data_IF_470627470089
#
_entry.id   IF_470627470089
#
_cell.length_a   1.000
_cell.length_b   1.000
_cell.length_c   1.000
_cell.angle_alpha   90.00
_cell.angle_beta   90.00
_cell.angle_gamma   90.00
#
_symmetry.space_group_name_H-M   'P 1'
#
loop_
_entity.id
_entity.type
_entity.pdbx_description
1 polymer ?
#
# COMPACT_ATOMS: atom_id res chain seq x y z
N UNK A 1 -7.01 8.77 -41.62
CA UNK A 1 -6.23 9.06 -40.54
C UNK A 1 -7.09 9.00 -39.02
N UNK A 2 -6.92 8.27 -37.96
CA UNK A 2 -7.30 8.91 -36.36
C UNK A 2 -6.91 10.00 -36.09
N UNK A 3 -7.54 10.73 -35.62
CA UNK A 3 -6.79 12.28 -35.14
C UNK A 3 -6.26 11.82 -33.24
N UNK A 4 -5.22 12.07 -32.97
CA UNK A 4 -4.63 11.74 -31.80
C UNK A 4 -4.66 12.12 -30.63
N UNK A 5 -6.24 13.34 -30.68
CA UNK A 5 -7.50 13.49 -29.41
C UNK A 5 -8.15 13.61 -29.74
N UNK A 6 -9.78 13.27 -29.64
CA UNK A 6 -11.00 13.18 -29.81
C UNK A 6 -11.40 14.52 -29.76
N UNK A 7 -11.76 15.48 -30.63
CA UNK A 7 -12.85 16.63 -30.45
C UNK A 7 -14.45 16.69 -30.69
N UNK A 8 -14.82 17.42 -29.60
CA UNK A 8 -14.45 18.29 -28.62
C UNK A 8 -13.64 17.04 -27.41
N UNK A 9 -12.29 17.54 -26.82
CA UNK A 9 -11.52 17.20 -25.79
C UNK A 9 -12.14 17.18 -24.60
N UNK A 10 -12.65 16.53 -24.16
CA UNK A 10 -13.65 16.68 -22.52
C UNK A 10 -12.58 15.80 -21.70
N UNK A 11 -11.87 16.27 -20.91
CA UNK A 11 -11.38 15.82 -19.58
C UNK A 11 -12.04 16.16 -18.21
N UNK A 12 -11.95 14.62 -17.92
CA UNK A 12 -12.93 14.64 -16.33
C UNK A 12 -12.13 15.46 -15.21
N UNK A 13 -12.19 16.60 -14.47
CA UNK A 13 -11.68 17.12 -13.53
C UNK A 13 -11.35 15.91 -12.18
N UNK A 14 -10.23 15.46 -12.07
CA UNK A 14 -9.95 14.35 -11.33
C UNK A 14 -9.78 14.81 -10.47
N UNK A 15 -8.88 15.99 -10.21
CA UNK A 15 -8.17 16.50 -8.58
C UNK A 15 -10.03 16.66 -8.02
N UNK A 16 -10.95 17.32 -8.48
CA UNK A 16 -12.41 17.51 -8.05
C UNK A 16 -13.00 16.16 -7.75
N UNK A 17 -12.33 14.96 -8.53
CA UNK A 17 -13.36 14.09 -7.91
C UNK A 17 -12.54 13.70 -6.80
N UNK A 18 -11.03 13.09 -7.20
CA UNK A 18 -10.22 12.80 -5.57
C UNK A 18 -10.94 13.39 -4.80
N UNK A 19 -10.89 15.32 -4.37
CA UNK A 19 -11.53 15.40 -3.11
C UNK A 19 -12.95 15.09 -2.75
N UNK A 20 -13.45 14.80 -3.92
CA UNK A 20 -15.42 14.54 -4.04
C UNK A 20 -15.12 12.57 -2.90
N UNK A 21 -14.30 12.09 -3.49
CA UNK A 21 -14.11 10.79 -2.91
C UNK A 21 -14.20 10.97 -1.58
N UNK A 22 -12.57 11.58 -1.64
CA UNK A 22 -12.27 11.64 -0.02
C UNK A 22 -13.41 12.21 1.12
N UNK A 23 -13.73 13.27 0.52
CA UNK A 23 -15.04 14.24 1.41
C UNK A 23 -16.09 13.36 1.93
N UNK A 24 -16.73 11.77 0.86
CA UNK A 24 -17.44 11.11 1.26
C UNK A 24 -17.06 9.67 1.69
N UNK A 25 -15.31 8.97 1.68
CA UNK A 25 -14.96 8.13 2.33
C UNK A 25 -14.30 8.15 3.85
N UNK A 26 -14.04 9.59 3.99
CA UNK A 26 -13.41 10.00 5.59
C UNK A 26 -14.49 10.41 6.48
N UNK A 27 -15.69 10.70 5.90
CA UNK A 27 -16.76 10.47 6.54
C UNK A 27 -17.61 9.92 7.95
N UNK A 28 -16.82 10.21 9.03
CA UNK A 28 -16.96 8.90 9.69
C UNK A 28 -18.36 9.32 10.55
N UNK A 29 -19.21 10.39 10.17
CA UNK A 29 -20.78 10.63 10.27
C UNK A 29 -21.50 10.44 9.13
N UNK A 30 -21.14 10.51 8.12
CA UNK A 30 -22.09 9.56 6.95
C UNK A 30 -23.08 9.08 7.21
N UNK A 31 -24.26 9.26 6.62
CA UNK A 31 -25.99 8.52 6.94
C UNK A 31 -26.41 7.78 5.37
N UNK A 32 -26.89 6.98 5.30
CA UNK A 32 -27.33 6.58 4.05
C UNK A 32 -26.85 4.74 4.47
N UNK A 33 -27.45 4.47 3.05
CA UNK A 33 -27.45 2.91 2.85
C UNK A 33 -26.24 2.56 2.68
N UNK A 34 -25.53 2.01 3.36
CA UNK A 34 -23.83 1.06 3.50
C UNK A 34 -23.08 2.46 3.90
N UNK A 35 -23.65 3.80 4.62
CA UNK A 35 -22.73 4.38 4.74
C UNK A 35 -22.80 4.11 6.72
N UNK A 36 -21.51 4.61 7.37
CA UNK A 36 -19.88 5.54 6.85
C UNK A 36 -19.30 4.03 5.88
N UNK A 37 -18.54 5.05 5.16
CA UNK A 37 -17.76 3.83 4.08
C UNK A 37 -16.09 3.75 5.50
N UNK A 38 -15.92 4.86 6.27
CA UNK A 38 -15.02 3.73 6.93
C UNK A 38 -15.33 4.20 8.38
N UNK A 39 -14.19 3.69 9.33
CA UNK A 39 -14.58 3.59 10.93
C UNK A 39 -13.17 4.33 11.46
N UNK A 40 -13.06 3.73 12.92
CA UNK A 40 -11.20 3.86 13.81
C UNK A 40 -11.39 2.39 13.98
N UNK A 41 -10.38 2.06 14.70
CA UNK A 41 -10.58 0.99 15.78
C UNK A 41 -8.83 0.97 16.42
N UNK A 42 -9.18 0.63 17.25
CA UNK A 42 -8.03 0.91 19.13
C UNK A 42 -7.57 -0.29 18.70
N UNK A 43 -6.71 -0.68 19.39
CA UNK A 43 -6.14 -2.64 20.16
C UNK A 43 -5.32 -2.81 18.47
N UNK A 44 -4.66 -1.91 18.14
CA UNK A 44 -3.89 -2.39 16.83
C UNK A 44 -2.62 -3.46 17.35
N UNK A 45 -2.31 -4.46 16.39
CA UNK A 45 -0.95 -5.27 17.03
C UNK A 45 0.04 -4.75 16.34
N UNK A 46 0.10 -3.99 15.41
CA UNK A 46 1.41 -4.07 14.54
C UNK A 46 1.83 -2.72 15.69
N UNK A 47 1.45 -1.59 16.21
CA UNK A 47 1.49 -0.39 16.63
C UNK A 47 0.23 -0.06 17.55
N UNK A 48 0.30 -0.84 18.71
CA UNK A 48 -0.57 -0.34 20.10
C UNK A 48 -0.77 0.76 20.58
N UNK A 49 0.21 1.47 20.43
CA UNK A 49 0.17 3.12 21.06
C UNK A 49 -0.60 4.30 20.39
N UNK A 50 -1.22 3.66 19.18
CA UNK A 50 -2.43 4.71 18.77
C UNK A 50 -3.08 3.68 17.64
N UNK A 51 -4.53 4.54 17.71
CA UNK A 51 -5.77 3.67 16.65
C UNK A 51 -5.20 3.40 15.33
N UNK A 52 -5.79 2.81 14.55
CA UNK A 52 -6.05 2.60 13.36
C UNK A 52 -7.50 2.80 12.59
N UNK A 53 -7.50 2.56 11.60
CA UNK A 53 -9.07 2.68 10.32
C UNK A 53 -8.95 1.71 8.94
N UNK A 54 -9.96 1.84 8.80
CA UNK A 54 -10.69 0.59 7.75
C UNK A 54 -11.08 1.58 6.87
N UNK A 55 -11.30 1.40 5.33
CA UNK A 55 -11.87 1.82 4.22
C UNK A 55 -12.58 0.19 3.78
N UNK A 56 -14.18 0.27 3.52
CA UNK A 56 -14.73 -0.59 2.76
C UNK A 56 -14.22 -0.77 1.66
N UNK A 57 -13.43 -1.51 1.16
CA UNK A 57 -13.29 -2.17 -0.31
C UNK A 57 -14.65 -2.37 -0.98
N UNK A 58 -15.57 -3.15 -1.26
CA UNK A 58 -16.27 -3.70 -0.92
C UNK A 58 -18.07 -2.88 -0.80
N UNK A 59 -18.25 -1.88 -1.11
CA UNK A 59 -19.47 -1.13 -0.39
C UNK A 59 -20.78 -2.43 -0.41
N UNK A 60 -21.34 -2.19 0.68
CA UNK A 60 -22.53 -2.90 1.01
C UNK A 60 -22.00 -4.50 1.04
N UNK A 61 -20.83 -4.76 1.14
CA UNK A 61 -20.95 -6.60 1.92
C UNK A 61 -20.75 -6.55 3.18
N UNK A 62 -21.14 -7.15 3.95
CA UNK A 62 -20.45 -7.02 5.25
C UNK A 62 -19.32 -7.85 6.28
N UNK A 63 -18.79 -6.41 5.58
CA UNK A 63 -17.23 -5.82 6.24
C UNK A 63 -17.08 -5.01 6.74
N UNK A 64 -17.90 -4.12 7.66
CA UNK A 64 -18.46 -3.43 8.57
C UNK A 64 -17.76 -3.87 10.02
N UNK A 65 -16.24 -3.86 10.50
CA UNK A 65 -16.03 -4.21 11.62
C UNK A 65 -14.49 -4.61 11.38
N UNK A 66 -14.15 -5.02 10.16
CA UNK A 66 -12.84 -5.45 9.75
C UNK A 66 -11.73 -4.81 10.28
N UNK A 67 -10.10 -4.67 9.61
CA UNK A 67 -9.24 -3.79 9.26
C UNK A 67 -9.13 -3.00 8.06
N UNK A 68 -9.52 -3.50 7.14
CA UNK A 68 -9.74 -3.15 5.91
C UNK A 68 -8.61 -3.45 5.19
N UNK A 69 -8.38 -3.37 3.80
CA UNK A 69 -6.95 -3.34 2.77
C UNK A 69 -6.54 -2.89 2.79
N UNK A 70 -5.06 -2.94 2.66
CA UNK A 70 -4.11 -1.74 2.70
C UNK A 70 -4.15 -1.20 1.29
N UNK A 71 -4.23 -1.95 0.56
CA UNK A 71 -4.48 -1.38 -1.03
C UNK A 71 -5.35 -0.65 -1.55
N UNK A 72 -6.66 -0.63 -0.74
CA UNK A 72 -7.40 0.06 -0.70
C UNK A 72 -7.59 1.58 0.14
N UNK A 73 -6.90 1.54 1.45
CA UNK A 73 -6.95 2.39 2.65
C UNK A 73 -5.67 3.20 2.18
N UNK A 74 -4.45 2.79 2.20
CA UNK A 74 -2.97 3.44 1.54
C UNK A 74 -3.47 4.07 -0.05
N UNK A 75 -3.51 3.88 -0.66
CA UNK A 75 -4.13 4.26 -2.07
C UNK A 75 -5.04 5.49 -1.93
N UNK A 76 -6.33 5.68 -0.89
CA UNK A 76 -7.22 6.76 -0.91
C UNK A 76 -6.22 7.80 -0.11
N UNK A 77 -5.56 7.49 0.81
CA UNK A 77 -4.50 8.70 1.59
C UNK A 77 -3.54 9.40 0.70
N UNK A 78 -3.14 8.68 0.20
CA UNK A 78 -2.36 9.09 -1.12
C UNK A 78 -3.02 9.74 -1.99
N UNK A 79 -4.05 9.28 -2.88
CA UNK A 79 -5.01 10.10 -3.83
C UNK A 79 -5.05 11.36 -3.27
N UNK A 80 -5.85 10.97 -1.92
CA UNK A 80 -6.41 12.84 -1.27
C UNK A 80 -5.14 13.49 -1.13
N UNK A 81 -3.78 13.08 -0.57
CA UNK A 81 -2.64 13.62 -0.23
C UNK A 81 -1.70 14.60 -1.59
N UNK A 82 -1.80 13.94 -2.77
CA UNK A 82 -1.53 14.35 -3.85
C UNK A 82 -2.52 15.25 -4.42
N UNK A 83 -4.34 15.25 -4.13
CA UNK A 83 -4.93 16.05 -4.15
C UNK A 83 -4.85 17.90 -3.78
N UNK A 84 -4.36 17.47 -2.59
CA UNK A 84 -3.88 18.74 -1.78
C UNK A 84 -4.61 18.45 -0.19
N UNK A 85 -4.81 17.51 -0.03
CA UNK A 85 -5.33 17.30 1.75
C UNK A 85 -3.99 17.14 2.91
N UNK A 86 -4.53 18.00 3.75
CA UNK A 86 -3.32 17.01 4.25
C UNK A 86 -3.91 16.35 5.27
N UNK A 87 -3.54 15.03 4.94
CA UNK A 87 -3.99 13.77 5.70
C UNK A 87 -3.37 13.25 6.89
N UNK A 88 -2.21 13.60 7.50
CA UNK A 88 -1.99 14.09 8.26
C UNK A 88 -2.61 14.46 10.21
N UNK A 89 -3.75 15.82 9.20
CA UNK A 89 -4.34 16.43 10.33
C UNK A 89 -5.78 16.82 9.55
N UNK A 90 -6.58 15.82 9.27
CA UNK A 90 -7.82 16.03 9.00
C UNK A 90 -8.77 15.70 9.75
N UNK A 91 -9.42 16.46 10.00
CA UNK A 91 -10.83 16.09 10.96
C UNK A 91 -10.25 15.49 12.24
N UNK A 92 -9.01 15.81 12.71
CA UNK A 92 -8.83 15.52 14.29
C UNK A 92 -7.96 14.30 14.06
N UNK A 93 -7.94 13.54 12.99
CA UNK A 93 -6.75 12.63 13.11
C UNK A 93 -6.03 12.56 11.95
N UNK A 94 -4.64 11.67 12.06
CA UNK A 94 -3.66 11.62 11.57
C UNK A 94 -3.76 10.07 10.73
N UNK A 95 -3.95 9.99 9.45
CA UNK A 95 -4.71 8.77 8.86
C UNK A 95 -3.51 8.24 8.23
N UNK A 96 -2.58 9.48 8.13
CA UNK A 96 -1.00 8.85 7.48
C UNK A 96 -0.31 7.80 8.68
N UNK A 97 -0.27 8.77 9.73
CA UNK A 97 0.33 7.39 10.64
C UNK A 97 -0.60 6.04 11.34
N UNK A 98 -1.97 6.51 10.43
CA UNK A 98 -2.89 4.81 10.90
C UNK A 98 -2.59 4.08 10.10
N UNK A 99 -1.90 4.30 8.82
CA UNK A 99 -1.44 3.52 7.80
C UNK A 99 -0.49 2.26 8.55
N UNK A 100 0.34 2.95 9.89
CA UNK A 100 1.39 2.16 9.89
C UNK A 100 0.94 0.72 10.40
N UNK A 101 -0.41 0.41 10.99
CA UNK A 101 -0.57 -0.69 11.37
C UNK A 101 -0.42 -1.79 9.82
N UNK A 102 -0.85 -1.25 8.27
CA UNK A 102 -0.25 -2.68 7.81
C UNK A 102 1.20 -2.57 7.28
N UNK A 103 1.83 -2.10 8.36
CA UNK A 103 3.45 -3.10 8.43
C UNK A 103 3.11 -4.02 9.32
N UNK A 104 3.13 -4.89 8.54
CA UNK A 104 3.60 -6.27 8.87
C UNK A 104 4.45 -6.86 10.29
N UNK A 105 4.45 -6.29 11.45
CA UNK A 105 5.86 -6.13 11.91
C UNK A 105 6.02 -7.62 12.49
N UNK A 106 6.41 -8.18 11.70
CA UNK A 106 6.16 -9.67 12.06
C UNK A 106 7.77 -9.89 11.26
N UNK A 107 9.13 -10.37 12.21
CA UNK A 107 10.19 -10.97 11.39
C UNK A 107 10.37 -11.73 10.02
N UNK A 108 9.42 -12.67 9.55
CA UNK A 108 9.36 -13.38 8.57
C UNK A 108 8.89 -12.61 7.41
N UNK A 109 7.83 -11.03 7.80
CA UNK A 109 7.17 -10.14 6.78
C UNK A 109 7.98 -9.11 6.60
N UNK A 110 7.78 -8.00 7.60
CA UNK A 110 8.40 -6.79 7.73
C UNK A 110 8.01 -6.37 6.61
N UNK A 111 7.14 -6.10 5.69
CA UNK A 111 6.56 -5.34 4.77
C UNK A 111 5.41 -4.83 4.99
N UNK A 112 4.78 -4.09 4.24
CA UNK A 112 3.27 -3.29 4.14
C UNK A 112 2.83 -5.09 3.25
N UNK A 113 1.51 -5.43 3.84
CA UNK A 113 0.43 -6.10 3.16
C UNK A 113 -0.67 -6.16 3.27
N UNK A 114 -1.36 -6.67 2.51
CA UNK A 114 -3.01 -6.70 2.78
C UNK A 114 -4.05 -6.41 3.63
N UNK A 115 -3.45 -6.60 5.00
CA UNK A 115 -4.01 -7.25 6.13
C UNK A 115 -2.95 -7.07 7.16
N UNK A 116 -3.58 -6.08 8.03
CA UNK A 116 -2.05 -5.93 9.16
C UNK A 116 -1.72 -7.34 9.78
N UNK A 117 -1.83 -8.44 9.86
CA UNK A 117 -1.25 -10.01 10.22
C UNK A 117 -1.52 -10.32 9.40
N UNK A 118 -0.50 -10.65 8.06
CA UNK A 118 -1.10 -12.00 6.74
C UNK A 118 -0.43 -12.74 6.64
N UNK A 119 0.32 -13.34 5.44
CA UNK A 119 1.33 -13.88 5.03
C UNK A 119 1.33 -13.65 3.64
N UNK A 120 2.60 -13.35 3.23
CA UNK A 120 2.68 -12.74 1.39
C UNK A 120 2.94 -14.08 1.26
N UNK A 121 2.84 -14.08 -0.63
CA UNK A 121 3.14 -15.37 -1.37
C UNK A 121 2.21 -15.87 -1.88
N UNK A 122 1.13 -15.35 -1.66
CA UNK A 122 -0.04 -15.53 -2.16
C UNK A 122 -0.33 -15.27 -3.99
N UNK A 123 0.04 -14.14 -3.93
CA UNK A 123 0.12 -13.06 -4.68
C UNK A 123 0.90 -11.85 -5.08
N UNK A 124 1.37 -11.66 -5.98
CA UNK A 124 2.60 -10.67 -5.87
C UNK A 124 1.54 -9.33 -6.16
N UNK A 125 0.36 -9.11 -6.58
CA UNK A 125 0.35 -7.44 -6.50
C UNK A 125 -0.09 -7.26 -5.36
N UNK A 126 -0.81 -8.41 -4.10
CA UNK A 126 -1.18 -7.62 -2.60
C UNK A 126 0.00 -8.28 -1.93
N UNK A 127 1.19 -8.45 -2.43
CA UNK A 127 2.53 -8.45 -1.46
C UNK A 127 3.19 -7.41 -1.91
N UNK A 128 3.09 -6.55 -3.18
CA UNK A 128 4.17 -5.37 -3.43
C UNK A 128 3.12 -3.86 -3.56
N UNK A 129 2.20 -4.13 -3.91
CA UNK A 129 1.47 -2.58 -4.03
C UNK A 129 1.02 -1.66 -2.77
N UNK A 130 0.58 -2.28 -1.82
CA UNK A 130 0.74 -1.61 -0.18
C UNK A 130 2.01 -1.01 -0.11
N UNK A 131 3.80 -1.81 -0.71
CA UNK A 131 4.52 -1.06 -0.33
C UNK A 131 5.11 -0.19 -1.14
N UNK A 132 4.78 0.29 -2.40
CA UNK A 132 4.72 1.20 -3.35
C UNK A 132 3.97 2.13 -2.65
N UNK A 133 3.26 1.83 -2.26
CA UNK A 133 1.90 3.31 -1.88
C UNK A 133 2.45 3.67 -0.03
N UNK A 134 3.18 2.77 0.30
CA UNK A 134 3.45 3.13 1.76
C UNK A 134 5.06 4.26 1.28
N UNK A 135 5.72 4.14 0.28
CA UNK A 135 7.05 4.85 0.06
C UNK A 135 5.92 5.95 -0.68
N UNK A 136 4.81 6.10 -1.39
CA UNK A 136 4.56 7.07 -1.50
C UNK A 136 4.24 8.61 -0.61
N UNK A 137 3.85 7.65 0.69
CA UNK A 137 3.42 8.34 1.84
C UNK A 137 4.86 8.96 2.71
N UNK A 138 5.49 7.64 2.46
CA UNK A 138 6.98 8.26 3.30
C UNK A 138 7.47 9.71 2.26
N UNK A 139 7.54 9.49 1.17
CA UNK A 139 7.76 10.48 0.17
C UNK A 139 7.38 12.15 0.85
N UNK A 140 6.14 12.06 0.68
CA UNK A 140 4.95 13.05 1.04
C UNK A 140 5.11 13.78 2.78
N UNK A 141 5.24 12.51 3.62
CA UNK A 141 5.14 12.67 5.08
C UNK A 141 6.26 12.24 5.85
N UNK A 142 7.74 12.42 5.43
CA UNK A 142 8.31 11.15 6.40
C UNK A 142 9.25 11.42 7.67
N UNK A 143 8.59 12.54 8.43
CA UNK A 143 8.26 12.58 9.77
C UNK A 143 7.04 12.05 10.57
N UNK A 144 6.98 11.04 10.07
CA UNK A 144 5.41 10.18 10.79
C UNK A 144 5.81 9.10 11.24
N UNK A 145 5.45 8.55 12.68
CA UNK A 145 5.51 7.39 13.67
C UNK A 145 7.03 6.71 13.18
N UNK A 146 6.98 5.86 12.85
CA UNK A 146 8.03 4.64 12.57
C UNK A 146 8.65 4.64 11.13
N UNK A 147 7.69 5.57 10.49
CA UNK A 147 8.14 5.64 9.18
C UNK A 147 9.84 5.56 8.39
N UNK A 148 10.61 5.75 8.93
CA UNK A 148 11.56 5.84 8.96
C UNK A 148 12.11 4.19 8.68
N UNK A 149 12.36 3.56 10.45
CA UNK A 149 12.64 2.10 10.39
C UNK A 149 11.95 1.47 9.26
N UNK A 150 10.49 1.61 8.93
CA UNK A 150 9.78 0.59 8.07
C UNK A 150 10.62 0.68 6.76
N UNK A 151 10.55 2.39 5.95
CA UNK A 151 11.26 2.40 4.75
C UNK A 151 12.54 1.50 4.35
N UNK A 152 13.44 1.85 5.14
CA UNK A 152 14.73 0.61 5.35
C UNK A 152 14.16 -0.71 5.60
N UNK A 153 13.52 -1.16 6.86
CA UNK A 153 12.79 -2.30 6.84
C UNK A 153 12.45 -3.22 5.48
N UNK A 154 11.77 -2.47 4.70
CA UNK A 154 10.63 -2.60 3.89
C UNK A 154 11.92 -3.12 2.19
N UNK A 155 12.83 -2.03 2.44
CA UNK A 155 13.93 -2.26 1.27
C UNK A 155 14.80 -3.65 1.19
N UNK A 156 15.14 -3.46 2.62
CA UNK A 156 16.23 -4.72 3.12
C UNK A 156 15.51 -5.90 2.93
N UNK A 157 14.11 -5.92 3.32
CA UNK A 157 13.31 -7.53 2.89
C UNK A 157 13.34 -7.68 1.56
N UNK A 158 13.34 -6.74 0.70
CA UNK A 158 12.57 -6.87 -0.93
C UNK A 158 13.88 -7.16 -1.35
N UNK A 159 15.21 -7.27 -1.07
CA UNK A 159 16.57 -7.12 -1.45
C UNK A 159 16.57 -8.30 -1.06
N UNK A 160 16.55 -9.12 -0.01
CA UNK A 160 16.87 -10.49 0.07
C UNK A 160 15.77 -11.08 -0.48
N UNK A 161 14.46 -11.09 -0.41
CA UNK A 161 13.91 -11.61 -1.66
C UNK A 161 14.05 -11.65 -2.52
N UNK A 162 14.98 -10.60 -3.64
CA UNK A 162 15.67 -10.79 -4.62
C UNK A 162 17.13 -11.25 -4.66
N UNK A 163 17.60 -11.03 -3.49
CA UNK A 163 19.02 -12.74 -4.07
C UNK A 163 18.68 -13.99 -3.39
N UNK A 164 17.23 -13.83 -2.79
CA UNK A 164 16.96 -15.56 -2.86
C UNK A 164 16.62 -16.21 -4.02
N UNK A 165 16.30 -14.98 -5.11
CA UNK A 165 15.28 -15.30 -6.25
C UNK A 165 16.93 -15.56 -7.47
N UNK A 166 17.65 -15.44 -6.83
CA UNK A 166 18.95 -15.05 -7.69
C UNK A 166 19.85 -14.08 -8.45
N UNK A 167 19.38 -12.80 -7.62
CA UNK A 167 19.49 -11.52 -8.25
C UNK A 167 21.11 -11.64 -7.54
N UNK A 168 22.20 -11.45 -8.35
CA UNK A 168 23.54 -10.89 -7.37
C UNK A 168 23.80 -9.79 -8.63
N UNK A 169 24.30 -8.65 -7.81
CA UNK A 169 25.54 -7.85 -8.44
C UNK A 169 26.74 -8.30 -8.91
N UNK A 170 27.45 -8.87 -8.21
CA UNK A 170 28.96 -9.73 -8.48
C UNK A 170 28.80 -11.53 -8.20
N UNK A 171 29.07 -12.00 -9.51
CA UNK A 171 28.75 -11.59 -11.17
C UNK A 171 27.23 -10.95 -11.40
N UNK A 172 27.08 -10.18 -11.81
CA UNK A 172 25.83 -9.94 -12.22
C UNK A 172 24.79 -10.48 -13.05
N UNK A 173 23.71 -11.06 -12.37
CA UNK A 173 22.48 -12.13 -12.53
C UNK A 173 21.55 -11.58 -12.04
N UNK A 174 20.24 -11.85 -13.18
CA UNK A 174 19.00 -11.05 -12.91
C UNK A 174 18.07 -12.34 -12.00
N UNK A 175 17.24 -11.72 -10.87
CA UNK A 175 16.06 -12.56 -10.29
C UNK A 175 15.45 -13.13 -11.22
N UNK A 176 14.68 -15.02 -10.67
CA UNK A 176 13.66 -15.24 -11.67
C UNK A 176 12.66 -14.60 -10.71
N UNK A 177 11.60 -14.18 -11.46
CA UNK A 177 10.54 -13.78 -11.01
C UNK A 177 9.16 -14.03 -11.55
N UNK A 178 9.59 -15.08 -12.41
CA UNK A 178 8.10 -15.65 -12.96
C UNK A 178 7.29 -16.53 -12.18
N UNK A 179 6.54 -16.01 -11.09
CA UNK A 179 6.05 -16.69 -9.89
C UNK A 179 4.35 -16.41 -9.81
N UNK A 180 3.55 -16.88 -9.11
CA UNK A 180 2.70 -16.16 -8.66
C UNK A 180 2.22 -15.11 -7.98
N UNK A 181 3.70 -15.44 -6.61
CA UNK A 181 3.93 -14.74 -5.58
C UNK A 181 5.21 -15.20 -4.93
N UNK A 182 5.94 -14.90 -3.51
CA UNK A 182 6.62 -15.10 -3.09
C UNK A 182 6.92 -14.99 -1.53
N UNK A 183 6.81 -16.24 -0.68
CA UNK A 183 6.17 -16.36 0.50
C UNK A 183 8.02 -15.56 1.12
N UNK A 184 7.69 -14.66 1.74
CA UNK A 184 9.10 -14.33 2.12
C UNK A 184 9.54 -14.78 3.85
N UNK A 185 8.57 -15.60 4.55
CA UNK A 185 8.43 -16.31 5.55
C UNK A 185 9.66 -17.32 5.06
N UNK A 186 9.70 -17.71 3.93
CA UNK A 186 10.48 -18.91 3.46
C UNK A 186 11.05 -18.90 2.72
N UNK A 187 11.44 -17.62 2.28
CA UNK A 187 12.12 -17.13 0.76
C UNK A 187 12.11 -18.60 -0.46
N UNK A 188 10.79 -18.43 -0.86
CA UNK A 188 10.16 -19.81 -1.93
C UNK A 188 9.16 -19.22 -2.78
N UNK A 189 9.17 -19.71 -4.15
CA UNK A 189 8.22 -19.07 -4.98
C UNK A 189 7.07 -20.05 -4.65
N UNK A 190 5.86 -19.35 -4.98
CA UNK A 190 4.31 -19.88 -5.24
C UNK A 190 4.64 -20.17 -6.98
N UNK A 191 4.42 -21.38 -6.81
CA UNK A 191 4.51 -21.81 -8.64
C UNK A 191 2.90 -22.40 -9.09
N UNK A 192 1.84 -22.30 -8.44
CA UNK A 192 0.86 -22.10 -8.39
C UNK A 192 -0.26 -21.28 -8.90
N UNK A 193 -0.84 -21.73 -10.08
CA UNK A 193 -1.64 -20.28 -10.81
C UNK A 193 -0.93 -19.82 -11.60
N UNK A 194 -1.84 -18.19 -11.93
CA UNK A 194 -1.20 -17.36 -13.04
C UNK A 194 -0.16 -16.22 -12.90
N UNK A 195 0.98 -16.96 -13.47
CA UNK A 195 2.34 -16.03 -12.65
C UNK A 195 2.22 -14.89 -12.94
N UNK A 196 2.90 -13.61 -12.24
CA UNK A 196 2.58 -12.24 -12.20
C UNK A 196 3.73 -11.50 -12.14
N UNK A 197 4.89 -11.52 -13.52
CA UNK A 197 6.38 -11.76 -13.21
C UNK A 197 6.71 -9.94 -13.21
N UNK A 198 5.18 -8.66 -13.61
CA UNK A 198 5.21 -7.70 -13.57
C UNK A 198 5.55 -7.06 -12.03
N UNK A 199 5.65 -7.82 -11.40
CA UNK A 199 5.83 -7.86 -9.89
C UNK A 199 7.32 -7.21 -10.18
N UNK A 200 8.20 -7.39 -10.74
CA UNK A 200 9.67 -6.86 -10.43
C UNK A 200 9.01 -5.30 -10.88
N UNK A 201 9.06 -4.91 -11.17
CA UNK A 201 8.83 -3.28 -11.32
C UNK A 201 8.23 -2.64 -10.32
N UNK A 202 7.80 -2.95 -9.32
CA UNK A 202 7.30 -2.24 -8.20
C UNK A 202 8.66 -2.79 -7.12
N UNK A 203 9.21 -3.78 -7.01
CA UNK A 203 9.56 -4.19 -6.04
C UNK A 203 11.30 -3.59 -6.60
N UNK A 204 11.59 -3.38 -7.97
CA UNK A 204 12.52 -2.57 -8.30
C UNK A 204 12.28 -1.08 -8.11
N UNK A 205 11.31 -0.46 -8.28
CA UNK A 205 10.96 0.94 -8.00
C UNK A 205 11.14 1.29 -6.12
N UNK A 206 10.70 0.24 -5.28
CA UNK A 206 11.08 0.33 -4.13
C UNK A 206 12.40 0.24 -3.95
N UNK A 207 13.08 -0.63 -4.54
CA UNK A 207 14.79 -0.30 -4.39
C UNK A 207 15.12 0.76 -4.52
N UNK A 208 15.03 1.57 -5.66
CA UNK A 208 15.39 2.43 -6.25
C UNK A 208 15.18 3.42 -5.38
N UNK A 209 13.73 3.63 -5.00
CA UNK A 209 13.80 4.79 -4.17
C UNK A 209 14.29 4.77 -2.39
N UNK A 210 14.78 3.27 -1.83
CA UNK A 210 15.56 3.31 -0.98
C UNK A 210 17.09 3.59 -1.28
N UNK A 211 17.35 3.29 -2.46
CA UNK A 211 19.11 3.41 -2.61
C UNK A 211 18.86 4.86 -2.67
N UNK A 212 18.07 6.01 -3.81
CA UNK A 212 17.95 7.25 -3.39
C UNK A 212 18.38 8.05 -2.39
N UNK A 213 17.62 7.47 -0.94
CA UNK A 213 17.38 8.23 0.31
C UNK A 213 18.70 7.50 0.85
N UNK A 214 19.11 6.49 0.86
CA UNK A 214 19.85 5.85 2.28
C UNK A 214 21.35 5.86 1.35
#
# INVERSE_FOLDING_TARGET
>A
MMPNSPSPFQMRDWNKVAIGYDSLAFDLNATGQYLPLSWLYGNTINYPNHQSFGIDSYVGWYSSGGWGEAINVLAAVVGASLAGIDKSNQNGHNWVLYCEEFFNKRPEENVYLNLPVTNSGSDWWYDTMPNVFFYQLYDMYPVTGDFAYQFTTVADRWLEAVEAMGGSTTPWDVPYMNYRGWYLETMSPNTTGVPEPEAAGAIAWILYNAFVET
#
